data_IF_929390797652
#
_entry.id   IF_929390797652
#
_cell.length_a   1.000
_cell.length_b   1.000
_cell.length_c   1.000
_cell.angle_alpha   90.00
_cell.angle_beta   90.00
_cell.angle_gamma   90.00
#
_symmetry.space_group_name_H-M   'P 1'
#
loop_
_entity.id
_entity.type
_entity.pdbx_description
1 polymer ?
#
# COMPACT_ATOMS: atom_id res chain seq x y z
N UNK A 1 4.91 7.38 24.06
CA UNK A 1 5.60 7.39 22.46
C UNK A 1 4.42 8.40 22.26
N UNK A 2 4.95 9.25 20.70
CA UNK A 2 3.93 9.88 20.13
C UNK A 2 4.10 9.07 18.71
N UNK A 3 2.74 9.53 17.94
CA UNK A 3 3.04 8.98 16.67
C UNK A 3 2.41 10.19 15.46
N UNK A 4 2.92 10.64 14.68
CA UNK A 4 2.78 11.54 13.63
C UNK A 4 2.67 11.06 11.85
N UNK A 5 1.44 11.50 11.59
CA UNK A 5 1.49 11.26 9.90
C UNK A 5 0.88 13.10 9.32
N UNK A 6 2.12 13.25 8.36
CA UNK A 6 1.75 14.20 7.52
C UNK A 6 1.11 13.56 6.52
N UNK A 7 0.03 14.16 6.04
CA UNK A 7 -0.75 13.97 5.10
C UNK A 7 -1.73 12.58 5.93
N UNK A 8 -3.16 13.10 5.59
CA UNK A 8 -4.35 12.44 6.38
C UNK A 8 -5.11 11.91 4.96
N UNK A 9 -4.56 11.06 4.28
CA UNK A 9 -5.24 10.24 2.86
C UNK A 9 -5.64 8.39 3.98
N UNK A 10 -5.79 7.83 2.61
CA UNK A 10 -6.56 6.51 2.67
C UNK A 10 -5.77 5.59 2.88
N UNK A 11 -3.97 5.76 2.46
CA UNK A 11 -2.98 5.42 3.25
C UNK A 11 -3.17 5.48 4.87
N UNK A 12 -3.09 6.76 5.75
CA UNK A 12 -2.82 7.12 6.22
C UNK A 12 -3.84 6.75 7.29
N UNK A 13 -5.13 6.24 7.16
CA UNK A 13 -6.42 6.03 7.52
C UNK A 13 -6.14 3.85 7.84
N UNK A 14 -5.74 3.55 6.58
CA UNK A 14 -5.81 2.48 6.71
C UNK A 14 -4.47 1.73 7.42
N UNK A 15 -3.27 2.28 7.39
CA UNK A 15 -2.46 2.16 8.60
C UNK A 15 -2.77 2.42 10.07
N UNK A 16 -3.52 3.55 10.63
CA UNK A 16 -3.68 3.92 11.38
C UNK A 16 -5.12 3.13 12.22
N UNK A 17 -6.04 2.73 11.18
CA UNK A 17 -7.23 1.70 11.66
C UNK A 17 -6.21 0.19 11.93
N UNK A 18 -5.19 0.15 11.11
CA UNK A 18 -4.84 -1.31 11.33
C UNK A 18 -4.00 -1.36 13.19
N UNK A 19 -3.44 -0.52 13.24
CA UNK A 19 -3.24 -0.09 14.47
C UNK A 19 -3.49 -0.51 15.42
N UNK A 20 -4.96 0.26 15.50
CA UNK A 20 -5.58 0.07 16.34
C UNK A 20 -6.46 -1.50 16.20
N UNK A 21 -6.38 -1.53 15.31
CA UNK A 21 -7.43 -3.12 15.74
C UNK A 21 -5.88 -4.21 15.78
N UNK A 22 -4.55 -4.19 15.20
CA UNK A 22 -4.28 -5.11 16.07
C UNK A 22 -3.78 -4.75 17.24
N UNK A 23 -3.77 -4.39 17.51
CA UNK A 23 -3.60 -3.60 19.15
C UNK A 23 -1.69 -2.93 18.88
N UNK A 24 -1.34 -3.35 18.00
CA UNK A 24 0.31 -3.04 18.24
C UNK A 24 0.67 -1.33 18.70
N UNK A 25 -0.14 -0.46 18.86
CA UNK A 25 -0.46 0.94 18.94
C UNK A 25 -0.14 0.51 20.56
N UNK A 26 -0.86 -0.07 20.96
CA UNK A 26 -0.92 -0.26 22.58
C UNK A 26 0.13 -0.88 23.30
N UNK A 27 0.83 -2.34 22.34
CA UNK A 27 2.41 -2.85 22.73
C UNK A 27 3.61 -2.40 22.72
N UNK A 28 3.12 -0.90 22.16
CA UNK A 28 4.72 -0.10 21.44
C UNK A 28 4.91 0.86 22.62
N UNK A 29 3.10 1.32 23.79
CA UNK A 29 3.46 2.24 24.10
C UNK A 29 2.81 3.86 23.42
N UNK A 30 2.11 3.25 22.67
CA UNK A 30 2.21 4.49 21.65
C UNK A 30 0.87 5.01 22.64
N UNK A 31 0.94 7.08 23.19
CA UNK A 31 -0.15 7.37 23.64
C UNK A 31 -1.08 8.25 23.00
N UNK A 32 -0.34 8.70 21.69
CA UNK A 32 -1.37 9.50 21.16
C UNK A 32 -0.78 9.57 19.67
N UNK A 33 -1.77 9.48 18.33
CA UNK A 33 -1.41 9.69 17.33
C UNK A 33 -1.85 11.16 16.69
N UNK A 34 -1.19 11.62 15.92
CA UNK A 34 -1.49 13.11 15.69
C UNK A 34 -1.58 13.18 13.96
N UNK A 35 -2.33 13.62 13.92
CA UNK A 35 -2.71 13.33 11.90
C UNK A 35 -3.07 15.44 11.50
N UNK A 36 -3.03 15.67 9.98
CA UNK A 36 -2.84 16.65 9.84
C UNK A 36 -4.60 16.68 9.52
N UNK A 37 -5.52 18.32 9.51
CA UNK A 37 -6.52 18.13 8.99
C UNK A 37 -6.95 18.41 7.60
N UNK A 38 -5.84 18.39 6.86
CA UNK A 38 -5.70 18.43 5.26
C UNK A 38 -6.64 17.64 4.72
N UNK A 39 -7.46 16.43 5.08
CA UNK A 39 -8.66 15.43 4.70
C UNK A 39 -9.50 15.82 5.39
N UNK A 40 -10.24 16.80 5.89
CA UNK A 40 -11.29 17.00 7.46
C UNK A 40 -12.01 15.69 7.53
N UNK A 41 -12.65 15.28 6.03
CA UNK A 41 -13.61 14.06 6.39
C UNK A 41 -12.57 12.77 7.03
N UNK A 42 -11.61 12.23 6.46
CA UNK A 42 -10.73 11.27 7.14
C UNK A 42 -10.14 11.74 8.36
N UNK A 43 -9.32 12.70 8.63
CA UNK A 43 -9.34 13.35 10.09
C UNK A 43 -10.17 13.45 11.08
N UNK A 44 -11.54 13.85 10.48
CA UNK A 44 -12.37 13.87 11.72
C UNK A 44 -12.84 12.59 12.40
N UNK A 45 -13.16 11.71 11.03
CA UNK A 45 -13.76 10.44 10.82
C UNK A 45 -12.79 9.05 12.14
N UNK A 46 -11.61 9.53 12.09
CA UNK A 46 -10.39 8.84 12.69
C UNK A 46 -10.47 9.21 14.22
N UNK A 47 -11.05 10.58 14.59
CA UNK A 47 -10.74 10.56 15.69
C UNK A 47 -11.75 10.90 16.43
N UNK A 48 -13.08 10.36 15.88
CA UNK A 48 -14.20 10.53 16.50
C UNK A 48 -14.27 8.96 16.67
N UNK A 49 -13.55 8.54 15.69
CA UNK A 49 -13.53 6.72 16.09
C UNK A 49 -12.44 6.25 17.32
N UNK A 50 -11.18 7.02 17.49
CA UNK A 50 -10.46 6.37 18.10
C UNK A 50 -9.76 7.79 19.15
N UNK A 51 -10.04 7.37 20.23
CA UNK A 51 -9.42 8.41 21.37
C UNK A 51 -8.17 8.85 21.08
N UNK A 52 -7.57 7.68 20.67
CA UNK A 52 -6.20 7.94 20.66
C UNK A 52 -5.71 8.86 19.72
N UNK A 53 -6.25 9.33 18.72
CA UNK A 53 -5.98 10.45 17.20
C UNK A 53 -6.49 11.39 17.64
N UNK A 54 -5.50 12.60 17.65
CA UNK A 54 -5.82 13.94 17.92
C UNK A 54 -5.24 14.43 16.43
N UNK A 55 -6.38 15.73 16.15
CA UNK A 55 -6.18 16.00 14.87
C UNK A 55 -5.82 17.32 15.20
N UNK A 56 -4.82 18.04 14.03
CA UNK A 56 -3.92 19.68 14.32
C UNK A 56 -3.96 20.44 12.76
N UNK A 57 -4.03 21.58 12.75
CA UNK A 57 -3.94 21.98 11.73
C UNK A 57 -2.32 22.32 10.99
N UNK A 58 -1.08 22.46 11.70
CA UNK A 58 -0.25 22.38 11.88
C UNK A 58 1.04 21.36 11.51
N UNK A 59 1.55 21.49 10.16
CA UNK A 59 2.50 20.25 10.14
C UNK A 59 3.50 20.07 10.99
N UNK A 60 4.11 21.55 11.13
CA UNK A 60 5.36 21.45 12.13
C UNK A 60 4.77 21.20 13.46
N UNK A 61 3.61 21.50 14.22
CA UNK A 61 3.30 20.95 15.40
C UNK A 61 3.49 19.38 15.38
N UNK A 62 3.13 18.82 14.51
CA UNK A 62 3.31 16.87 14.26
C UNK A 62 4.45 16.60 14.37
N UNK A 63 5.17 17.17 13.77
CA UNK A 63 6.57 17.19 13.46
C UNK A 63 7.20 16.84 14.96
N UNK A 64 7.23 18.35 16.02
CA UNK A 64 8.16 18.43 17.57
C UNK A 64 7.09 17.54 18.41
N UNK A 65 6.04 16.83 18.11
CA UNK A 65 5.52 16.50 18.96
C UNK A 65 5.71 14.52 18.63
N UNK A 66 6.25 14.45 17.76
CA UNK A 66 6.28 12.96 17.19
C UNK A 66 7.79 12.42 17.22
N UNK A 67 7.60 11.31 17.72
CA UNK A 67 9.06 10.52 18.38
C UNK A 67 8.94 9.36 16.59
N UNK A 68 7.93 9.61 16.10
CA UNK A 68 7.97 8.32 14.80
C UNK A 68 6.84 9.37 14.16
N UNK A 69 7.22 9.28 12.77
CA UNK A 69 6.50 10.59 11.39
C UNK A 69 6.91 9.33 10.54
N UNK A 70 5.17 9.36 10.10
CA UNK A 70 4.64 9.02 9.16
C UNK A 70 4.53 10.05 7.88
N UNK A 71 5.31 9.75 6.79
CA UNK A 71 5.61 10.72 5.74
C UNK A 71 4.38 10.44 4.50
N UNK A 72 3.48 10.90 4.16
CA UNK A 72 2.14 10.03 3.77
C UNK A 72 1.39 11.27 2.43
N UNK A 73 2.45 12.15 2.22
CA UNK A 73 1.43 13.69 0.89
C UNK A 73 2.12 12.35 -0.18
N UNK A 74 1.02 13.00 -1.06
CA UNK A 74 1.24 12.77 -2.31
C UNK A 74 2.84 13.39 -3.00
N UNK A 75 3.50 12.57 -3.89
CA UNK A 75 4.76 12.92 -4.32
C UNK A 75 5.03 14.12 -5.06
N UNK A 76 4.12 14.78 -5.77
CA UNK A 76 3.60 16.12 -6.33
C UNK A 76 3.68 17.24 -5.31
N UNK A 77 3.38 17.06 -4.16
CA UNK A 77 3.11 18.20 -3.36
C UNK A 77 4.12 17.89 -2.34
N UNK A 78 4.97 16.74 -1.81
CA UNK A 78 6.02 16.23 -1.36
C UNK A 78 7.63 17.37 -0.94
N UNK A 79 8.45 18.17 -1.53
CA UNK A 79 8.90 19.02 -2.01
C UNK A 79 8.40 20.20 -0.87
N UNK A 80 7.23 21.00 -1.74
CA UNK A 80 6.60 21.96 -1.02
C UNK A 80 6.17 21.66 0.54
N UNK A 81 5.88 20.35 0.95
CA UNK A 81 5.31 20.30 2.15
C UNK A 81 6.18 20.14 3.09
N UNK A 82 7.64 19.27 2.83
CA UNK A 82 8.71 18.80 3.22
C UNK A 82 9.70 19.78 4.02
N UNK A 83 9.89 20.62 2.57
CA UNK A 83 11.09 21.99 2.65
C UNK A 83 10.09 22.90 3.76
N UNK A 84 9.37 22.74 4.23
CA UNK A 84 8.38 23.89 5.68
C UNK A 84 8.71 23.00 6.55
N UNK A 85 9.45 22.03 7.13
CA UNK A 85 9.25 21.61 7.91
C UNK A 85 10.92 21.54 8.89
N UNK A 86 11.35 21.26 10.04
CA UNK A 86 11.86 20.92 10.29
C UNK A 86 12.19 20.22 11.63
N UNK A 87 12.65 18.76 11.07
CA UNK A 87 12.89 17.27 11.58
C UNK A 87 13.37 17.57 13.17
N UNK A 88 13.57 16.70 13.86
CA UNK A 88 14.81 16.62 14.59
C UNK A 88 15.37 15.38 14.26
N UNK A 89 17.08 15.64 14.86
CA UNK A 89 17.81 14.26 14.64
C UNK A 89 17.42 13.22 15.47
N UNK A 90 16.51 13.26 16.45
CA UNK A 90 16.22 11.91 16.73
C UNK A 90 14.96 10.70 16.64
N UNK A 91 14.35 11.48 15.78
CA UNK A 91 13.04 10.94 14.52
C UNK A 91 13.62 9.72 14.06
N UNK A 92 12.65 8.90 14.06
CA UNK A 92 12.37 7.86 12.86
C UNK A 92 11.37 8.29 12.37
N UNK A 93 11.72 8.44 10.95
CA UNK A 93 10.32 8.73 9.77
C UNK A 93 10.35 7.40 9.10
N UNK A 94 8.89 6.93 9.16
CA UNK A 94 8.07 5.72 7.60
C UNK A 94 7.79 7.10 6.45
N UNK A 95 8.58 7.13 5.31
CA UNK A 95 8.00 7.27 4.31
C UNK A 95 7.18 6.37 3.57
N UNK A 96 5.87 6.91 3.44
CA UNK A 96 4.85 5.81 2.56
C UNK A 96 4.99 6.53 1.31
N UNK A 97 5.90 7.44 0.78
CA UNK A 97 6.05 8.23 -0.31
C UNK A 97 6.69 7.19 -1.28
N UNK A 98 6.47 6.17 -2.35
CA UNK A 98 6.92 5.28 -2.95
C UNK A 98 8.33 5.79 -3.98
N UNK A 99 7.78 6.73 -4.53
CA UNK A 99 8.52 7.44 -5.60
C UNK A 99 9.72 7.95 -4.84
N UNK A 100 9.79 8.66 -3.73
CA UNK A 100 10.57 9.91 -2.97
C UNK A 100 11.75 9.03 -2.44
N UNK A 101 12.95 9.52 -3.19
CA UNK A 101 14.44 8.83 -2.27
C UNK A 101 14.65 9.88 -1.19
N UNK A 102 15.24 9.14 0.25
CA UNK A 102 15.53 8.98 1.33
C UNK A 102 16.31 10.94 1.49
N UNK A 103 16.88 10.77 0.03
CA UNK A 103 18.27 12.06 -0.15
C UNK A 103 17.07 13.06 0.20
N UNK A 104 16.65 13.06 -0.74
CA UNK A 104 15.29 14.05 -1.24
C UNK A 104 14.18 14.32 0.12
N UNK A 105 13.86 13.84 0.53
CA UNK A 105 13.06 13.86 2.21
C UNK A 105 14.68 14.42 3.06
N UNK A 106 15.76 13.76 2.83
CA UNK A 106 16.53 14.54 4.25
C UNK A 106 17.17 15.98 3.27
N UNK A 107 17.34 16.21 2.42
CA UNK A 107 17.54 17.49 1.99
C UNK A 107 16.53 18.80 2.20
N UNK A 108 15.37 18.46 1.97
CA UNK A 108 13.80 18.96 2.41
C UNK A 108 13.62 19.42 3.89
N UNK A 109 13.91 18.33 4.74
CA UNK A 109 12.98 18.41 5.85
C UNK A 109 14.67 18.42 7.14
N UNK A 110 15.64 18.10 7.11
CA UNK A 110 16.57 17.80 7.81
C UNK A 110 17.30 16.86 8.30
N UNK A 111 18.47 16.26 8.92
CA UNK A 111 18.84 14.75 9.15
C UNK A 111 17.86 14.18 10.10
N UNK A 112 17.59 13.46 10.17
CA UNK A 112 16.84 12.20 11.23
C UNK A 112 17.79 10.78 11.50
N UNK A 113 17.08 10.36 12.17
CA UNK A 113 17.92 9.10 13.26
C UNK A 113 18.03 7.78 11.91
N UNK A 114 16.96 7.84 11.62
CA UNK A 114 16.06 6.58 10.35
C UNK A 114 15.14 7.07 9.99
N UNK A 115 15.49 6.98 8.51
CA UNK A 115 14.11 6.75 7.92
C UNK A 115 14.13 5.30 6.94
N UNK A 116 12.71 4.87 6.99
CA UNK A 116 12.33 3.74 6.82
C UNK A 116 11.46 4.27 5.09
N UNK A 117 11.55 3.22 3.78
CA UNK A 117 10.42 3.74 2.94
C UNK A 117 9.65 2.37 2.95
N UNK A 118 8.32 2.82 3.37
CA UNK A 118 7.43 1.76 3.50
C UNK A 118 6.47 1.80 1.84
N UNK A 119 5.52 0.71 1.11
CA UNK A 119 4.44 0.75 0.53
C UNK A 119 3.46 -0.16 0.96
N UNK A 120 2.88 0.35 1.87
CA UNK A 120 1.86 -0.80 2.77
C UNK A 120 0.66 -0.18 1.54
N UNK A 121 -0.13 -1.30 1.54
CA UNK A 121 -1.57 -0.93 0.80
C UNK A 121 -2.80 -0.84 1.95
N UNK A 122 -4.00 -0.30 1.17
CA UNK A 122 -5.66 -0.64 1.99
C UNK A 122 -6.14 -1.91 2.50
N UNK A 123 -5.72 -2.78 2.71
CA UNK A 123 -5.81 -4.29 3.20
C UNK A 123 -4.89 -4.32 4.55
N UNK A 124 -3.86 -2.92 5.09
CA UNK A 124 -3.87 -3.43 5.91
C UNK A 124 -4.30 -2.89 7.04
N UNK A 125 -5.80 -1.99 6.84
CA UNK A 125 -6.54 -1.74 7.58
C UNK A 125 -6.72 -2.90 7.76
N UNK A 126 -7.34 -4.16 7.69
CA UNK A 126 -7.83 -5.34 7.89
C UNK A 126 -7.04 -6.50 8.18
N UNK A 127 -5.63 -6.35 8.48
CA UNK A 127 -4.22 -6.90 9.06
C UNK A 127 -4.51 -8.09 7.63
N UNK A 128 -4.26 -7.70 6.44
CA UNK A 128 -4.37 -8.99 5.52
C UNK A 128 -3.33 -7.81 4.23
N UNK A 129 -2.45 -6.97 4.58
CA UNK A 129 -1.53 -6.61 4.03
C UNK A 129 0.05 -6.60 4.35
N UNK A 130 0.61 -7.26 3.15
CA UNK A 130 1.99 -7.60 3.39
C UNK A 130 2.60 -6.10 2.92
N UNK A 131 3.66 -5.62 3.88
CA UNK A 131 3.87 -4.50 3.37
C UNK A 131 5.54 -4.16 2.93
N UNK A 132 6.36 -3.77 2.16
CA UNK A 132 7.84 -4.16 1.81
C UNK A 132 8.14 -2.75 1.73
N UNK A 133 9.07 -3.17 2.99
CA UNK A 133 9.95 -2.11 3.52
C UNK A 133 11.75 -2.04 2.88
N UNK A 134 12.15 -0.70 2.71
CA UNK A 134 13.50 -0.48 2.66
C UNK A 134 14.34 0.48 3.55
N UNK A 135 14.94 -0.43 4.47
CA UNK A 135 15.80 0.21 5.56
C UNK A 135 15.42 -0.64 6.84
N UNK A 136 16.42 -0.81 7.45
CA UNK A 136 15.96 -2.19 8.38
C UNK A 136 15.79 -1.14 9.75
N UNK A 137 14.25 -1.57 10.60
CA UNK A 137 14.06 -0.48 11.25
C UNK A 137 12.79 -1.64 12.25
N UNK A 138 13.53 -2.42 13.29
CA UNK A 138 12.28 -3.06 14.68
C UNK A 138 11.14 -2.80 14.89
N UNK A 139 11.36 -1.18 14.69
CA UNK A 139 9.93 -1.00 14.99
C UNK A 139 8.78 -1.07 14.16
N UNK A 140 9.41 -0.29 12.40
CA UNK A 140 8.72 -0.62 11.30
C UNK A 140 8.24 -1.98 10.80
N UNK A 141 9.40 -3.22 11.05
CA UNK A 141 8.89 -4.03 11.27
C UNK A 141 8.00 -4.62 11.83
N UNK A 142 8.08 -4.64 13.42
CA UNK A 142 7.05 -4.81 14.28
C UNK A 142 5.68 -3.92 13.75
N UNK A 143 5.52 -2.89 14.04
CA UNK A 143 4.26 -2.39 13.04
C UNK A 143 3.77 -3.12 11.89
N UNK A 144 4.54 -2.81 10.36
CA UNK A 144 3.67 -3.85 9.62
C UNK A 144 3.71 -5.37 9.75
N UNK A 145 4.39 -6.12 10.27
CA UNK A 145 4.14 -7.48 10.83
C UNK A 145 2.93 -7.36 11.23
N UNK A 146 2.33 -6.85 12.44
CA UNK A 146 1.10 -6.57 12.99
C UNK A 146 -0.31 -6.13 12.13
N UNK A 147 0.27 -5.47 11.11
CA UNK A 147 -0.85 -5.18 9.51
C UNK A 147 -1.06 -5.92 8.40
N UNK A 148 -0.78 -7.42 8.96
CA UNK A 148 -0.76 -8.80 8.09
C UNK A 148 0.74 -9.26 7.42
N UNK A 149 1.74 -8.53 7.50
CA UNK A 149 2.92 -9.37 7.09
C UNK A 149 4.28 -8.49 6.68
N UNK A 150 4.89 -8.29 6.66
CA UNK A 150 7.01 -7.42 6.29
C UNK A 150 7.51 -8.25 5.04
N UNK A 151 7.67 -7.35 4.08
CA UNK A 151 9.03 -8.29 3.45
C UNK A 151 10.20 -7.06 3.85
N UNK A 152 11.26 -7.16 4.31
CA UNK A 152 12.65 -6.34 4.24
C UNK A 152 12.92 -6.55 3.27
N UNK A 153 13.62 -5.26 2.15
CA UNK A 153 14.09 -5.82 1.23
C UNK A 153 15.73 -4.95 1.65
N UNK A 154 16.76 -5.82 0.80
CA UNK A 154 18.34 -6.06 0.81
C UNK A 154 18.40 -4.81 -0.27
N UNK A 155 18.01 -4.17 -0.93
CA UNK A 155 17.95 -3.19 -2.09
C UNK A 155 17.34 -2.67 -2.39
N UNK A 156 17.61 -1.42 -3.33
CA UNK A 156 16.32 -0.60 -3.74
C UNK A 156 15.88 -0.86 -4.67
N UNK A 157 16.44 -1.47 -5.83
CA UNK A 157 16.19 -2.71 -6.57
C UNK A 157 14.47 -3.65 -6.50
N UNK A 158 15.36 -4.46 -5.44
CA UNK A 158 14.34 -5.24 -4.99
C UNK A 158 13.23 -4.93 -4.28
N UNK A 159 13.66 -3.45 -3.53
CA UNK A 159 11.75 -2.64 -3.02
C UNK A 159 11.15 -2.11 -4.60
N UNK A 160 11.84 -1.93 -5.26
CA UNK A 160 10.67 -1.27 -6.66
C UNK A 160 10.30 -2.53 -7.18
N UNK A 161 10.72 -3.52 -7.31
CA UNK A 161 10.78 -5.08 -7.71
C UNK A 161 9.02 -5.60 -7.21
N UNK A 162 8.77 -5.37 -5.97
CA UNK A 162 7.83 -5.38 -5.23
C UNK A 162 6.69 -4.31 -5.45
N UNK A 163 7.07 -3.05 -5.44
CA UNK A 163 6.45 -1.50 -5.37
C UNK A 163 5.17 -1.75 -7.09
N UNK A 164 6.12 -2.15 -8.00
CA UNK A 164 5.35 -2.32 -9.14
C UNK A 164 4.40 -3.18 -9.50
N UNK A 165 4.31 -4.21 -9.09
CA UNK A 165 2.98 -4.90 -8.39
C UNK A 165 2.12 -4.53 -7.79
N UNK A 166 2.23 -3.80 -6.93
CA UNK A 166 1.62 -2.53 -6.21
C UNK A 166 0.79 -2.22 -6.52
N UNK A 167 1.06 -1.70 -8.11
CA UNK A 167 0.09 -0.52 -8.64
C UNK A 167 -0.88 -1.65 -9.83
N UNK A 168 -1.06 -2.87 -9.47
CA UNK A 168 -2.17 -3.38 -10.53
C UNK A 168 -3.84 -3.95 -9.55
N UNK A 169 -4.00 -3.11 -8.66
CA UNK A 169 -5.47 -2.78 -8.00
C UNK A 169 -5.77 -2.58 -9.26
N UNK A 170 -5.48 -1.02 -9.89
CA UNK A 170 -6.62 -0.56 -10.87
C UNK A 170 -6.69 -1.45 -11.97
N UNK A 171 -5.87 -2.34 -12.79
CA UNK A 171 -5.56 -3.13 -13.28
C UNK A 171 -6.93 -4.42 -12.86
N UNK A 172 -6.52 -5.21 -11.80
CA UNK A 172 -7.44 -5.88 -11.09
C UNK A 172 -9.14 -5.67 -11.69
N UNK A 173 -9.39 -4.29 -11.34
CA UNK A 173 -10.78 -3.91 -11.01
C UNK A 173 -10.78 -3.48 -12.13
N UNK A 174 -10.13 -2.86 -13.25
CA UNK A 174 -11.02 -2.85 -15.06
C UNK A 174 -10.77 -4.38 -15.52
N UNK A 175 -10.14 -5.04 -15.03
CA UNK A 175 -10.05 -6.93 -15.66
C UNK A 175 -11.68 -7.17 -15.10
N UNK A 176 -12.10 -6.80 -14.17
CA UNK A 176 -13.36 -7.05 -13.72
C UNK A 176 -14.53 -6.65 -14.05
N UNK A 177 -14.40 -5.01 -14.36
CA UNK A 177 -15.07 -4.60 -14.82
C UNK A 177 -15.72 -5.22 -16.21
N UNK A 178 -14.42 -5.54 -17.08
CA UNK A 178 -14.42 -5.93 -18.49
C UNK A 178 -15.19 -7.28 -18.39
N UNK A 179 -15.19 -7.66 -17.30
CA UNK A 179 -15.97 -9.20 -17.34
C UNK A 179 -17.21 -9.42 -16.87
N UNK A 180 -17.41 -8.26 -16.11
CA UNK A 180 -18.91 -8.07 -16.09
C UNK A 180 -19.97 -7.31 -16.81
N UNK A 181 -19.05 -6.42 -17.55
CA UNK A 181 -19.26 -6.27 -19.04
C UNK A 181 -20.05 -6.83 -19.95
N UNK A 182 -18.89 -7.90 -20.20
CA UNK A 182 -19.47 -9.03 -20.70
C UNK A 182 -20.65 -9.59 -20.23
N UNK A 183 -20.72 -10.32 -19.33
CA UNK A 183 -21.96 -10.91 -18.20
C UNK A 183 -23.08 -9.98 -18.75
N UNK A 184 -22.93 -9.20 -18.90
CA UNK A 184 -24.80 -8.10 -18.68
C UNK A 184 -24.44 -8.05 -20.64
N UNK A 185 -23.91 -8.32 -21.56
CA UNK A 185 -23.68 -8.54 -22.92
C UNK A 185 -24.57 -9.64 -23.42
N UNK A 186 -24.43 -10.75 -22.28
CA UNK A 186 -24.91 -12.13 -22.57
C UNK A 186 -26.36 -12.12 -21.64
N UNK A 187 -27.23 -11.35 -20.90
CA UNK A 187 -28.52 -11.03 -20.95
C UNK A 187 -28.35 -11.15 -19.07
N UNK A 188 -27.09 -11.19 -18.17
CA UNK A 188 -26.90 -11.04 -16.89
C UNK A 188 -27.17 -9.67 -16.64
N UNK A 189 -27.16 -9.71 -14.92
CA UNK A 189 -27.28 -7.81 -14.61
C UNK A 189 -25.88 -7.43 -13.71
N UNK A 190 -25.76 -6.35 -13.57
CA UNK A 190 -24.52 -5.73 -13.00
C UNK A 190 -24.44 -6.14 -11.70
N UNK A 191 -25.72 -6.21 -11.20
CA UNK A 191 -25.20 -6.62 -9.64
C UNK A 191 -24.89 -7.95 -9.26
N UNK A 192 -25.88 -9.16 -10.19
CA UNK A 192 -25.18 -10.44 -10.02
C UNK A 192 -23.74 -10.68 -10.58
N UNK A 193 -23.18 -10.04 -11.36
CA UNK A 193 -22.06 -10.22 -12.70
C UNK A 193 -21.07 -9.58 -11.10
N UNK A 194 -21.51 -8.59 -10.44
CA UNK A 194 -20.24 -8.05 -9.53
C UNK A 194 -20.27 -8.92 -8.42
N UNK A 195 -21.24 -9.61 -8.05
CA UNK A 195 -21.67 -10.45 -6.87
C UNK A 195 -20.67 -11.74 -7.04
N UNK A 196 -20.85 -12.35 -8.57
CA UNK A 196 -20.33 -13.42 -8.68
C UNK A 196 -19.11 -13.43 -9.37
N UNK A 197 -18.51 -12.14 -9.89
CA UNK A 197 -17.03 -12.00 -9.77
C UNK A 197 -16.40 -12.10 -8.52
N UNK A 198 -16.38 -10.88 -7.97
CA UNK A 198 -16.26 -10.93 -5.85
C UNK A 198 -15.85 -12.09 -5.73
N UNK A 199 -17.10 -12.76 -5.55
CA UNK A 199 -16.80 -14.44 -4.87
C UNK A 199 -15.78 -14.86 -5.00
N UNK A 200 -16.11 -15.38 -7.06
CA UNK A 200 -15.15 -15.91 -7.44
C UNK A 200 -13.45 -15.78 -7.26
N UNK A 201 -13.57 -14.73 -7.73
CA UNK A 201 -11.69 -13.87 -7.35
C UNK A 201 -11.31 -13.94 -5.95
N UNK A 202 -12.51 -13.89 -4.82
CA UNK A 202 -12.40 -13.99 -3.48
C UNK A 202 -11.78 -15.47 -3.47
N UNK A 203 -12.44 -16.39 -3.65
CA UNK A 203 -12.16 -17.70 -3.31
C UNK A 203 -11.10 -18.64 -3.66
N UNK A 204 -10.26 -18.31 -5.40
CA UNK A 204 -9.30 -18.19 -5.89
C UNK A 204 -7.84 -17.45 -5.00
N UNK A 205 -8.13 -16.50 -4.51
CA UNK A 205 -6.97 -15.57 -3.96
C UNK A 205 -6.77 -16.61 -2.55
N UNK A 206 -7.78 -17.07 -1.80
CA UNK A 206 -7.97 -17.18 -0.94
C UNK A 206 -7.03 -18.98 -0.87
N UNK A 207 -7.34 -19.80 -1.83
CA UNK A 207 -6.93 -20.78 -2.43
C UNK A 207 -5.76 -20.43 -2.97
N UNK A 208 -4.73 -19.63 -3.25
CA UNK A 208 -3.23 -19.27 -3.90
C UNK A 208 -2.65 -18.89 -2.17
N UNK A 209 -3.12 -18.25 -1.61
CA UNK A 209 -2.53 -17.89 -0.25
C UNK A 209 -2.48 -18.88 0.99
N UNK A 210 -3.76 -19.93 0.95
CA UNK A 210 -3.21 -21.41 1.50
C UNK A 210 -2.62 -22.54 0.80
N UNK A 211 -1.85 -22.03 -0.22
CA UNK A 211 -1.55 -23.40 -1.16
C UNK A 211 0.68 -22.91 -1.09
N UNK A 212 1.10 -24.50 -1.34
CA UNK A 212 2.21 -24.57 -1.14
C UNK A 212 2.81 -24.48 -2.20
N UNK A 213 2.18 -24.96 -3.76
CA UNK A 213 1.91 -24.91 -4.55
C UNK A 213 2.54 -23.16 -5.62
N UNK A 214 3.29 -23.65 -6.79
CA UNK A 214 3.81 -22.21 -7.37
C UNK A 214 2.42 -21.94 -8.22
N UNK A 215 2.30 -20.30 -8.26
CA UNK A 215 1.29 -19.85 -9.48
C UNK A 215 1.08 -20.96 -10.86
N UNK A 216 2.46 -21.54 -11.60
CA UNK A 216 2.28 -21.92 -12.48
C UNK A 216 1.72 -23.42 -12.11
N UNK A 217 1.78 -23.98 -11.18
CA UNK A 217 1.33 -25.13 -10.62
C UNK A 217 -0.21 -25.14 -10.55
N UNK A 218 -0.43 -23.74 -9.84
CA UNK A 218 -1.79 -23.42 -9.33
C UNK A 218 -2.65 -23.53 -10.79
N UNK A 219 -2.21 -22.99 -11.80
CA UNK A 219 -2.90 -22.32 -13.20
C UNK A 219 -2.99 -23.83 -14.02
N UNK A 220 -1.86 -24.96 -13.94
CA UNK A 220 -2.06 -26.00 -14.59
C UNK A 220 -3.29 -26.96 -13.75
N UNK A 221 -3.05 -27.02 -12.33
CA UNK A 221 -4.19 -27.79 -12.01
C UNK A 221 -5.84 -27.22 -11.84
N UNK A 222 -5.51 -26.09 -11.92
CA UNK A 222 -7.21 -25.34 -12.58
C UNK A 222 -7.59 -25.41 -14.14
N UNK A 223 -6.41 -25.86 -15.03
CA UNK A 223 -6.61 -25.99 -16.22
C UNK A 223 -6.61 -27.32 -17.21
N UNK A 224 -7.65 -28.00 -17.18
CA UNK A 224 -7.82 -29.37 -17.41
C UNK A 224 -7.53 -29.41 -18.80
N UNK A 225 -6.47 -30.46 -19.69
CA UNK A 225 -6.22 -30.63 -21.02
C UNK A 225 -7.57 -30.46 -21.88
N UNK A 226 -7.32 -29.39 -23.08
CA UNK A 226 -8.85 -29.58 -23.65
C UNK A 226 -10.10 -28.45 -23.16
N UNK A 227 -9.55 -28.16 -21.91
CA UNK A 227 -11.21 -27.60 -20.97
C UNK A 227 -11.29 -26.05 -20.99
N UNK A 228 -11.84 -25.46 -20.64
CA UNK A 228 -12.77 -24.06 -20.90
C UNK A 228 -11.30 -23.15 -20.18
N UNK A 229 -10.75 -23.22 -18.95
CA UNK A 229 -9.76 -22.49 -18.37
C UNK A 229 -8.78 -22.59 -19.33
N UNK A 230 -7.73 -23.64 -20.32
CA UNK A 230 -6.89 -23.59 -20.84
C UNK A 230 -6.97 -23.16 -21.84
N UNK A 231 -7.90 -23.00 -22.56
CA UNK A 231 -8.65 -22.31 -23.83
C UNK A 231 -8.21 -20.87 -23.53
N UNK A 232 -9.41 -20.40 -22.25
CA UNK A 232 -9.03 -19.05 -21.96
C UNK A 232 -7.70 -18.43 -21.62
N UNK A 233 -6.92 -18.98 -20.77
CA UNK A 233 -5.57 -18.67 -20.61
C UNK A 233 -4.90 -18.53 -22.18
N UNK A 234 -4.70 -19.41 -22.65
CA UNK A 234 -3.89 -19.55 -24.21
C UNK A 234 -4.48 -17.97 -25.12
N UNK A 235 -5.51 -18.31 -25.24
CA UNK A 235 -6.34 -17.18 -26.35
C UNK A 235 -5.70 -15.71 -25.31
N UNK A 236 -6.08 -15.44 -24.45
CA UNK A 236 -5.51 -14.59 -23.52
C UNK A 236 -4.28 -14.11 -23.84
N UNK A 237 -3.41 -14.99 -23.65
CA UNK A 237 -1.66 -14.76 -24.20
C UNK A 237 -1.94 -14.54 -25.64
N UNK A 238 -1.97 -15.62 -26.69
CA UNK A 238 -2.28 -15.12 -28.15
C UNK A 238 -2.50 -13.80 -28.74
N UNK A 239 -3.66 -13.27 -28.02
CA UNK A 239 -3.79 -11.82 -28.18
C UNK A 239 -2.97 -10.84 -27.23
N UNK A 240 -2.00 -11.27 -26.76
CA UNK A 240 -0.62 -10.18 -26.45
C UNK A 240 -1.27 -9.66 -24.55
N UNK A 241 -2.07 -10.47 -23.75
CA UNK A 241 -2.42 -10.04 -22.51
C UNK A 241 -1.14 -10.35 -21.93
N UNK A 242 -0.68 -11.02 -22.14
CA UNK A 242 1.12 -11.25 -21.16
C UNK A 242 1.90 -9.57 -21.34
N UNK A 243 2.09 -9.65 -22.79
CA UNK A 243 2.93 -8.80 -22.82
C UNK A 243 2.14 -7.26 -22.70
N UNK A 244 1.14 -7.29 -23.09
CA UNK A 244 0.60 -5.92 -22.41
C UNK A 244 0.70 -6.02 -20.65
N UNK A 245 0.51 -6.76 -20.01
CA UNK A 245 1.09 -6.74 -18.33
C UNK A 245 2.36 -6.31 -18.53
N UNK A 246 3.56 -6.95 -18.90
CA UNK A 246 4.61 -6.80 -19.08
C UNK A 246 4.99 -5.26 -18.88
N UNK A 247 4.85 -4.40 -20.23
CA UNK A 247 4.83 -3.77 -20.68
C UNK A 247 4.69 -2.68 -20.01
N UNK A 248 3.04 -3.11 -19.01
CA UNK A 248 2.55 -2.03 -18.15
C UNK A 248 3.48 -1.65 -16.46
N UNK A 249 4.18 -2.88 -16.30
CA UNK A 249 4.88 -3.10 -15.32
C UNK A 249 6.27 -2.54 -15.44
N UNK A 250 7.20 -2.52 -16.62
CA UNK A 250 8.01 -1.94 -17.05
C UNK A 250 7.93 -0.11 -17.17
N UNK A 251 6.56 0.14 -17.77
CA UNK A 251 6.94 1.42 -17.47
C UNK A 251 6.30 2.17 -16.04
N UNK A 252 6.04 1.63 -15.72
CA UNK A 252 5.93 2.00 -13.97
C UNK A 252 6.77 1.49 -13.23
N UNK A 253 7.74 0.91 -13.67
CA UNK A 253 9.28 0.54 -13.23
C UNK A 253 10.35 2.07 -13.38
N UNK A 254 10.20 2.35 -14.90
CA UNK A 254 10.45 3.51 -15.47
C UNK A 254 10.15 4.61 -14.58
N UNK A 255 8.88 4.81 -14.27
CA UNK A 255 8.73 6.02 -14.05
C UNK A 255 9.29 6.27 -12.34
N UNK A 256 9.14 5.18 -11.84
CA UNK A 256 9.89 4.98 -10.37
C UNK A 256 11.40 5.21 -10.89
N UNK A 257 12.16 4.91 -11.21
CA UNK A 257 13.27 5.15 -11.71
C UNK A 257 13.70 6.63 -12.07
N UNK A 258 12.52 7.41 -12.93
CA UNK A 258 13.05 8.41 -13.41
C UNK A 258 12.84 9.24 -12.25
N UNK A 259 11.84 9.07 -11.36
CA UNK A 259 11.32 10.44 -10.00
C UNK A 259 12.65 10.28 -9.09
N UNK A 260 13.37 9.36 -9.09
CA UNK A 260 14.68 9.17 -8.16
C UNK A 260 16.09 10.21 -8.37
N UNK A 261 15.85 10.04 -9.72
CA UNK A 261 16.88 11.11 -10.57
C UNK A 261 16.66 12.28 -10.54
#
# INVERSE_FOLDING_TARGET
>A
MKIGFIGTGVISEAVITGMMKSGIAERLGVEEIVVSTRSQAISTALSERYEMVRVVNDNQTIVDQSDLLFLAVLPQVAQQVLSQLAFRPDQEICSLIATLPVEKITAWGGEVALITRAVPLPPVAELAGITVLSGQSERMEAIFEALGGVIVTQSLQEFDAYTVPGSMMGTYFGFQDIVASWIVAQGGTETEARSFLANVFAALARTAEGSDLSFAALREGHSTPGGLNEQMFRVFCEEGGRDAIVTAMDTVAERITKARS
#
